data_IF_516579163688
#
_entry.id   IF_516579163688
#
_cell.length_a   1.000
_cell.length_b   1.000
_cell.length_c   1.000
_cell.angle_alpha   90.00
_cell.angle_beta   90.00
_cell.angle_gamma   90.00
#
_symmetry.space_group_name_H-M   'P 1'
#
loop_
_entity.id
_entity.type
_entity.pdbx_description
1 polymer ?
#
# COMPACT_ATOMS: atom_id res chain seq x y z
N UNK A 1 -6.18 0.82 18.66
CA UNK A 1 -5.44 1.20 19.95
C UNK A 1 -4.32 2.47 19.28
N UNK A 2 -4.99 3.61 19.44
CA UNK A 2 -3.74 4.65 17.77
C UNK A 2 -2.44 5.10 18.88
N UNK A 3 -1.62 5.56 18.49
CA UNK A 3 0.00 5.70 18.50
C UNK A 3 -0.02 7.39 18.43
N UNK A 4 0.22 8.27 19.98
CA UNK A 4 0.87 9.57 19.73
C UNK A 4 1.84 9.39 19.01
N UNK A 5 1.98 10.81 18.12
CA UNK A 5 3.07 11.38 17.12
C UNK A 5 3.14 13.00 17.91
N UNK A 6 4.13 13.56 18.78
CA UNK A 6 4.22 14.57 18.66
C UNK A 6 5.27 14.99 17.62
N UNK A 7 4.30 15.82 16.49
CA UNK A 7 5.36 16.98 15.88
C UNK A 7 4.91 18.27 16.16
N UNK A 8 5.99 18.91 16.06
CA UNK A 8 5.94 20.17 16.98
C UNK A 8 4.40 21.49 16.47
N UNK A 9 3.91 21.29 16.67
CA UNK A 9 2.69 21.96 17.09
C UNK A 9 0.95 21.19 16.71
N UNK A 10 0.77 19.92 16.38
CA UNK A 10 -0.16 19.41 16.03
C UNK A 10 -0.59 17.88 16.46
N UNK A 11 -0.85 17.60 17.65
CA UNK A 11 -1.15 16.30 18.20
C UNK A 11 -2.47 15.28 17.43
N UNK A 12 -1.64 14.75 16.19
CA UNK A 12 -2.20 14.08 15.13
C UNK A 12 -2.08 12.47 16.04
N UNK A 13 -3.39 11.65 16.20
CA UNK A 13 -2.99 10.22 16.77
C UNK A 13 -3.25 9.59 15.42
N UNK A 14 -2.03 8.73 14.89
CA UNK A 14 -2.30 7.98 13.31
C UNK A 14 -2.76 6.73 14.32
N UNK A 15 -3.75 5.82 13.52
CA UNK A 15 -4.22 4.59 13.43
C UNK A 15 -3.04 3.77 13.39
N UNK A 16 -3.20 2.92 14.10
CA UNK A 16 -2.29 1.41 14.23
C UNK A 16 -2.52 0.47 13.64
N UNK A 17 -2.60 0.43 12.44
CA UNK A 17 -3.26 -0.74 11.36
C UNK A 17 -2.31 -1.21 10.10
N UNK A 18 -2.82 -2.25 9.90
CA UNK A 18 -2.23 -3.12 8.60
C UNK A 18 -3.28 -2.73 7.53
N UNK A 19 -2.33 -2.28 6.25
CA UNK A 19 -3.35 -2.13 5.10
C UNK A 19 -2.47 -2.66 4.42
N UNK A 20 -3.61 -3.96 3.23
CA UNK A 20 -3.38 -4.64 2.14
C UNK A 20 -3.13 -3.08 0.88
N UNK A 21 -2.25 -2.85 -0.18
CA UNK A 21 -2.30 -2.51 -1.02
C UNK A 21 -1.97 -2.78 -2.29
N UNK A 22 -2.43 -1.92 -3.33
CA UNK A 22 -2.72 -2.96 -5.02
C UNK A 22 -3.00 -1.80 -5.92
N UNK A 23 -2.06 -1.77 -7.10
CA UNK A 23 -2.32 -0.64 -8.08
C UNK A 23 -3.54 -1.24 -8.82
N UNK A 24 -4.32 0.04 -9.18
CA UNK A 24 -5.63 -0.30 -9.75
C UNK A 24 -5.67 -0.85 -11.08
N UNK A 25 -4.31 -0.94 -11.94
CA UNK A 25 -4.05 -1.66 -13.37
C UNK A 25 -3.81 -2.80 -12.63
N UNK A 26 -3.64 -3.99 -11.80
CA UNK A 26 -3.37 -4.96 -11.33
C UNK A 26 -4.70 -5.34 -11.23
N UNK A 27 -5.69 -4.70 -10.37
CA UNK A 27 -6.83 -4.99 -10.18
C UNK A 27 -7.91 -5.35 -11.28
N UNK A 28 -8.03 -4.22 -12.53
CA UNK A 28 -8.38 -4.48 -13.81
C UNK A 28 -7.97 -5.64 -14.31
N UNK A 29 -6.66 -6.02 -14.31
CA UNK A 29 -6.33 -7.03 -15.15
C UNK A 29 -6.43 -8.41 -14.20
N UNK A 30 -6.70 -8.43 -12.78
CA UNK A 30 -7.35 -9.75 -12.18
C UNK A 30 -7.67 -10.28 -12.42
N UNK A 31 -8.78 -9.10 -12.86
CA UNK A 31 -10.38 -9.46 -13.55
C UNK A 31 -10.93 -9.41 -14.65
N UNK A 32 -9.97 -9.65 -15.43
CA UNK A 32 -9.77 -9.83 -17.14
C UNK A 32 -9.14 -10.99 -16.77
N UNK A 33 -7.82 -11.97 -16.00
CA UNK A 33 -7.69 -13.06 -15.89
C UNK A 33 -8.54 -13.55 -15.25
N UNK A 34 -9.35 -13.67 -14.41
CA UNK A 34 -10.15 -14.60 -13.51
C UNK A 34 -10.99 -15.10 -14.82
N UNK A 35 -11.67 -14.01 -15.66
CA UNK A 35 -12.78 -13.96 -16.76
C UNK A 35 -12.32 -15.41 -17.92
N UNK A 36 -10.81 -14.64 -18.22
CA UNK A 36 -10.80 -15.53 -19.41
C UNK A 36 -10.46 -16.63 -19.01
N UNK A 37 -9.86 -17.21 -17.70
CA UNK A 37 -9.73 -18.69 -17.41
C UNK A 37 -10.53 -19.41 -16.70
N UNK A 38 -11.25 -20.01 -17.46
CA UNK A 38 -12.37 -21.01 -17.06
C UNK A 38 -12.36 -21.77 -15.81
N UNK A 39 -11.31 -22.71 -15.31
CA UNK A 39 -10.51 -22.75 -14.33
C UNK A 39 -10.53 -22.17 -12.72
N UNK A 40 -10.54 -20.89 -12.96
CA UNK A 40 -10.67 -20.05 -12.04
C UNK A 40 -11.86 -20.16 -11.17
N UNK A 41 -11.81 -20.29 -10.10
CA UNK A 41 -12.96 -20.37 -8.80
C UNK A 41 -12.39 -19.66 -7.57
N UNK A 42 -13.39 -19.28 -6.86
CA UNK A 42 -13.87 -18.51 -5.27
C UNK A 42 -13.55 -17.69 -5.63
N UNK A 43 -12.75 -17.16 -4.50
CA UNK A 43 -12.36 -16.11 -4.09
C UNK A 43 -10.82 -15.66 -4.11
N UNK A 44 -10.24 -14.18 -5.10
CA UNK A 44 -9.05 -14.21 -5.16
C UNK A 44 -8.68 -13.08 -4.18
N UNK A 45 -7.61 -12.96 -3.00
CA UNK A 45 -7.46 -11.99 -2.59
C UNK A 45 -6.29 -11.30 -3.85
N UNK A 46 -6.41 -9.63 -3.44
CA UNK A 46 -5.69 -9.35 -4.61
C UNK A 46 -5.23 -7.42 -4.09
N UNK A 47 -3.56 -7.97 -3.46
CA UNK A 47 -2.77 -7.16 -2.89
C UNK A 47 -1.44 -7.21 -2.93
N UNK A 48 -0.53 -6.22 -3.63
CA UNK A 48 0.59 -6.85 -3.76
C UNK A 48 1.51 -6.47 -2.19
N UNK A 49 1.16 -6.47 -1.72
CA UNK A 49 1.83 -6.15 0.05
C UNK A 49 0.55 -6.18 0.90
N UNK A 50 1.03 -6.84 2.18
CA UNK A 50 0.60 -6.29 3.38
C UNK A 50 1.43 -5.46 4.58
N UNK A 51 1.47 -4.21 4.95
CA UNK A 51 1.94 -3.62 5.45
C UNK A 51 1.50 -2.62 6.66
N UNK A 52 2.16 -2.33 7.64
CA UNK A 52 1.59 -1.51 8.87
C UNK A 52 1.68 0.02 8.09
N UNK A 53 0.89 0.65 8.68
CA UNK A 53 0.80 2.49 7.86
C UNK A 53 2.34 3.29 8.13
N UNK A 54 2.59 2.72 9.47
CA UNK A 54 3.96 3.43 9.70
C UNK A 54 5.14 2.97 8.57
N UNK A 55 4.60 1.58 7.74
CA UNK A 55 6.10 1.30 7.06
C UNK A 55 5.44 2.10 5.79
N UNK A 56 4.20 2.13 5.58
CA UNK A 56 3.58 3.28 3.94
C UNK A 56 4.47 4.57 4.31
N UNK A 57 3.76 5.08 5.45
CA UNK A 57 4.15 6.56 5.63
C UNK A 57 6.01 7.13 5.36
N UNK A 58 6.50 5.88 6.06
CA UNK A 58 7.66 5.97 5.59
C UNK A 58 8.56 6.04 4.75
N UNK A 59 7.95 4.91 3.60
CA UNK A 59 8.52 4.93 2.01
C UNK A 59 7.93 5.95 1.51
N UNK A 60 6.93 6.79 1.82
CA UNK A 60 6.17 7.86 0.96
C UNK A 60 6.95 8.89 1.72
N UNK A 61 7.79 9.46 2.84
CA UNK A 61 8.47 10.41 3.35
C UNK A 61 9.83 9.88 2.63
N UNK A 62 10.22 8.68 2.28
CA UNK A 62 11.48 8.34 2.13
C UNK A 62 11.62 9.09 0.34
N UNK A 63 10.84 8.86 -0.15
CA UNK A 63 10.29 9.04 -1.85
C UNK A 63 9.99 10.65 -2.00
N UNK A 64 9.69 10.92 -1.00
CA UNK A 64 8.79 12.97 -1.15
C UNK A 64 9.62 13.50 0.03
N UNK A 65 10.75 14.06 0.31
CA UNK A 65 11.31 14.53 1.81
C UNK A 65 10.67 15.95 1.75
N UNK A 66 10.49 16.91 1.28
CA UNK A 66 9.76 17.59 0.89
C UNK A 66 8.04 17.79 1.08
N UNK A 67 7.26 17.17 1.39
CA UNK A 67 5.77 17.02 2.47
C UNK A 67 6.24 16.95 3.68
N UNK A 68 7.20 16.67 4.24
CA UNK A 68 7.25 17.45 5.74
C UNK A 68 6.57 16.29 6.62
N UNK A 69 6.22 14.86 6.30
CA UNK A 69 5.67 13.88 6.74
C UNK A 69 5.55 13.86 8.42
N UNK A 70 4.54 13.62 9.01
CA UNK A 70 4.98 13.13 10.10
C UNK A 70 5.75 11.67 10.72
N UNK A 71 6.87 11.78 11.45
CA UNK A 71 7.18 10.13 11.30
C UNK A 71 6.59 9.41 12.83
N UNK A 72 5.92 8.52 12.04
CA UNK A 72 5.07 7.36 12.84
C UNK A 72 6.20 6.80 13.88
N UNK A 73 5.93 6.52 15.23
CA UNK A 73 6.73 5.67 16.04
C UNK A 73 7.09 4.48 15.33
N UNK A 74 8.66 3.88 15.38
CA UNK A 74 8.77 2.75 15.06
C UNK A 74 7.73 1.36 15.37
N UNK A 75 7.00 0.70 14.60
CA UNK A 75 6.34 -0.28 15.00
C UNK A 75 6.84 -1.06 16.14
N UNK A 76 6.34 -0.78 17.55
CA UNK A 76 6.80 -1.71 18.53
C UNK A 76 6.58 -3.38 17.94
N UNK A 77 5.93 -3.97 17.06
CA UNK A 77 6.22 -5.65 16.59
C UNK A 77 7.26 -5.83 15.46
N UNK A 78 7.84 -5.36 15.41
CA UNK A 78 8.69 -6.20 14.38
C UNK A 78 8.50 -7.35 13.80
N UNK A 79 7.69 -7.99 13.26
CA UNK A 79 7.52 -9.30 12.16
C UNK A 79 5.69 -9.18 11.91
N UNK A 80 5.14 -8.66 12.18
CA UNK A 80 3.77 -8.77 11.53
C UNK A 80 3.74 -8.41 10.71
N UNK A 81 3.75 -10.00 9.22
CA UNK A 81 3.13 -10.22 8.21
C UNK A 81 3.13 -9.21 6.82
N UNK A 82 5.03 -8.81 6.41
CA UNK A 82 5.15 -7.94 5.48
C UNK A 82 4.78 -8.77 4.37
N UNK A 83 3.67 -9.85 4.16
CA UNK A 83 3.41 -10.67 3.09
C UNK A 83 3.56 -10.40 1.82
N UNK A 84 4.70 -10.69 1.28
CA UNK A 84 3.97 -10.21 -0.77
C UNK A 84 3.82 -11.08 -1.17
N UNK A 85 3.26 -12.15 -0.51
CA UNK A 85 2.82 -13.68 -1.33
C UNK A 85 1.23 -13.92 -1.09
N UNK A 86 0.64 -13.25 -0.50
CA UNK A 86 -0.66 -12.71 -0.08
C UNK A 86 -1.67 -13.06 -1.20
N UNK A 87 -1.05 -12.45 -1.91
CA UNK A 87 -2.19 -13.01 -3.89
C UNK A 87 -1.70 -14.16 -4.39
N UNK A 88 -1.23 -14.85 -3.34
CA UNK A 88 -0.65 -16.58 -4.18
C UNK A 88 -1.59 -16.84 -4.95
N UNK A 89 -2.53 -17.01 -5.43
CA UNK A 89 -3.60 -17.55 -5.99
C UNK A 89 -3.65 -16.91 -7.75
N UNK A 90 -3.54 -15.38 -7.30
CA UNK A 90 -3.44 -14.27 -8.98
C UNK A 90 -1.92 -14.64 -9.42
N UNK A 91 -0.79 -14.58 -8.71
CA UNK A 91 0.63 -14.83 -8.99
C UNK A 91 1.02 -16.44 -9.39
N UNK A 92 -0.04 -17.16 -9.23
CA UNK A 92 0.21 -18.83 -9.57
C UNK A 92 -0.71 -18.54 -10.94
N UNK A 93 -1.32 -17.79 -11.15
CA UNK A 93 -2.35 -17.67 -12.49
C UNK A 93 -1.57 -16.72 -13.61
N UNK A 94 -0.31 -16.34 -12.88
CA UNK A 94 0.80 -15.39 -13.91
C UNK A 94 0.44 -13.82 -13.38
N UNK A 95 -0.33 -13.33 -12.74
CA UNK A 95 -0.30 -11.93 -12.32
C UNK A 95 0.97 -11.37 -11.75
N UNK A 96 1.45 -10.46 -12.29
CA UNK A 96 2.37 -10.01 -11.43
C UNK A 96 1.81 -8.15 -11.29
N UNK A 97 2.43 -8.05 -10.05
CA UNK A 97 1.76 -7.18 -9.27
C UNK A 97 3.17 -6.07 -9.11
N UNK A 98 2.44 -4.84 -9.63
CA UNK A 98 3.04 -3.31 -9.46
C UNK A 98 3.33 -2.69 -7.95
N UNK A 99 5.12 -3.27 -8.10
CA UNK A 99 5.41 -2.65 -6.49
C UNK A 99 5.03 -1.26 -5.33
N UNK A 100 4.88 -1.63 -5.07
CA UNK A 100 4.71 -0.19 -3.91
C UNK A 100 5.05 0.58 -3.85
N UNK A 101 6.52 0.95 -4.35
CA UNK A 101 7.25 2.12 -4.81
C UNK A 101 6.61 2.87 -5.94
N UNK A 102 6.24 2.19 -6.79
CA UNK A 102 5.60 2.49 -7.98
C UNK A 102 4.24 3.25 -7.93
N UNK A 103 3.26 2.08 -7.18
CA UNK A 103 1.91 2.43 -6.69
C UNK A 103 2.09 3.79 -5.93
N UNK A 104 2.95 4.12 -4.91
CA UNK A 104 3.04 5.29 -4.44
C UNK A 104 3.22 6.39 -5.40
N UNK A 105 4.74 6.44 -6.27
CA UNK A 105 4.75 7.56 -7.38
C UNK A 105 3.88 8.01 -8.22
N UNK A 106 2.84 6.72 -9.03
CA UNK A 106 1.74 7.12 -9.45
C UNK A 106 0.76 7.63 -9.14
N UNK A 107 0.51 7.38 -8.25
CA UNK A 107 -0.39 7.98 -7.01
C UNK A 107 -0.37 9.79 -6.87
N UNK A 108 1.16 10.11 -6.31
CA UNK A 108 1.62 11.30 -5.87
C UNK A 108 1.49 12.26 -7.22
N UNK A 109 1.96 11.68 -8.44
CA UNK A 109 1.79 12.41 -9.78
C UNK A 109 0.68 12.29 -10.05
N UNK A 110 -0.14 11.41 -10.11
CA UNK A 110 -2.00 11.73 -10.39
C UNK A 110 -2.36 12.77 -9.76
N UNK A 111 -2.49 12.95 -8.01
CA UNK A 111 -2.44 13.73 -7.16
C UNK A 111 -1.80 15.45 -7.61
N UNK A 112 -0.53 15.77 -7.91
CA UNK A 112 -0.24 16.48 -8.50
C UNK A 112 -0.88 17.24 -9.46
N UNK A 113 -0.92 16.12 -10.74
CA UNK A 113 -2.04 16.69 -12.06
C UNK A 113 -3.30 16.85 -11.87
N UNK A 114 -3.75 16.65 -11.20
CA UNK A 114 -4.66 17.06 -10.31
C UNK A 114 -5.01 17.96 -9.44
N UNK A 115 -3.67 18.89 -9.41
CA UNK A 115 -3.86 19.37 -8.34
C UNK A 115 -4.47 19.86 -6.59
N UNK A 116 -4.26 18.12 -6.55
CA UNK A 116 -4.49 18.17 -4.86
C UNK A 116 -3.50 18.26 -4.30
N UNK A 117 -2.20 18.14 -4.89
CA UNK A 117 -1.24 18.56 -3.98
C UNK A 117 -0.12 19.05 -4.92
N UNK A 118 0.97 20.25 -4.19
CA UNK A 118 1.89 21.09 -4.79
C UNK A 118 2.87 20.17 -4.71
#
# INVERSE_FOLDING_TARGET
HGVNVSSMGCTDIYEDFFMGSVHVKDVALAHILLYENTSATGRHLCVEAISHYGDFAAKVAELYPEYNLPRLPKDTQPGLLRSKNASKKLMDLGLQFIPMEQIIKESVESLKIKNFIS
#
